data_IF_034032177424
#
_entry.id   IF_034032177424
#
_cell.length_a   1.000
_cell.length_b   1.000
_cell.length_c   1.000
_cell.angle_alpha   90.00
_cell.angle_beta   90.00
_cell.angle_gamma   90.00
#
_symmetry.space_group_name_H-M   'P 1'
#
loop_
_entity.id
_entity.type
_entity.pdbx_description
1 polymer ?
#
# COMPACT_ATOMS: atom_id res chain seq x y z
N UNK A 1 -0.33 8.49 -12.49
CA UNK A 1 -0.37 9.15 -10.69
C UNK A 1 1.06 9.83 -10.87
N UNK A 2 1.41 11.34 -11.10
CA UNK A 2 2.74 11.87 -10.18
C UNK A 2 3.62 11.01 -9.12
N UNK A 3 4.51 11.22 -9.63
CA UNK A 3 5.54 10.68 -8.65
C UNK A 3 5.26 11.27 -7.42
N UNK A 4 5.04 12.92 -7.01
CA UNK A 4 5.17 13.42 -5.67
C UNK A 4 3.53 12.78 -5.04
N UNK A 5 2.44 12.30 -5.80
CA UNK A 5 1.39 12.60 -5.34
C UNK A 5 1.61 10.20 -4.94
N UNK A 6 2.55 9.75 -5.41
CA UNK A 6 2.79 8.20 -5.20
C UNK A 6 3.57 8.42 -4.04
N UNK A 7 4.58 9.27 -3.96
CA UNK A 7 5.40 9.00 -2.22
C UNK A 7 4.18 10.13 -1.27
N UNK A 8 2.91 10.87 -1.33
CA UNK A 8 2.54 11.05 -0.37
C UNK A 8 1.30 10.26 0.12
N UNK A 9 0.85 9.05 -0.65
CA UNK A 9 -0.02 7.98 -0.36
C UNK A 9 0.96 6.88 0.21
N UNK A 10 2.14 6.82 -0.16
CA UNK A 10 3.03 6.02 0.59
C UNK A 10 3.33 6.22 2.32
N UNK A 11 3.65 7.43 2.36
CA UNK A 11 3.92 8.11 3.60
C UNK A 11 3.07 7.78 4.47
N UNK A 12 1.67 8.35 3.94
CA UNK A 12 0.71 7.83 4.50
C UNK A 12 -0.14 6.54 4.96
N UNK A 13 0.40 5.66 4.18
CA UNK A 13 -0.17 4.28 4.14
C UNK A 13 0.96 3.94 5.37
N UNK A 14 2.75 4.08 5.50
CA UNK A 14 3.43 3.94 6.83
C UNK A 14 3.41 4.03 7.70
N UNK A 15 2.72 5.50 7.61
CA UNK A 15 1.91 6.51 9.23
C UNK A 15 1.18 5.21 9.84
N UNK A 16 0.39 4.45 8.95
CA UNK A 16 -0.65 3.77 9.60
C UNK A 16 -0.60 2.13 9.43
N UNK A 17 0.43 1.89 8.96
CA UNK A 17 0.99 0.45 8.92
C UNK A 17 2.52 0.56 8.87
N UNK A 18 3.00 0.85 9.98
CA UNK A 18 4.85 0.67 10.51
C UNK A 18 5.37 -0.58 9.35
N UNK A 19 4.71 -1.86 9.64
CA UNK A 19 5.15 -3.10 8.66
C UNK A 19 5.63 -2.42 7.63
N UNK A 20 4.75 -2.07 6.82
CA UNK A 20 5.25 -1.51 5.34
C UNK A 20 6.07 -0.50 5.02
N UNK A 21 6.67 0.26 6.34
CA UNK A 21 7.90 1.03 5.90
C UNK A 21 8.98 1.13 5.15
N UNK A 22 9.19 1.35 3.80
CA UNK A 22 10.06 0.96 2.77
C UNK A 22 9.50 0.33 1.84
N UNK A 23 8.41 -0.39 1.81
CA UNK A 23 7.65 -1.33 0.70
C UNK A 23 7.44 -0.71 -0.35
N UNK A 24 7.82 -0.80 -1.30
CA UNK A 24 7.59 -0.36 -2.30
C UNK A 24 6.29 -1.05 -3.20
N UNK A 25 5.00 -0.26 -3.08
CA UNK A 25 3.61 -0.98 -3.81
C UNK A 25 3.62 -0.91 -5.33
N UNK A 26 3.26 -2.44 -5.39
CA UNK A 26 2.81 -2.42 -6.86
C UNK A 26 1.89 -1.58 -7.40
N UNK A 27 2.07 -0.67 -8.76
CA UNK A 27 0.84 -0.11 -8.61
C UNK A 27 0.16 0.14 -10.22
N UNK A 28 -0.91 0.03 -10.17
CA UNK A 28 -2.25 -0.34 -11.61
C UNK A 28 -3.21 0.52 -11.55
N UNK A 29 -3.11 0.86 -12.53
CA UNK A 29 -4.64 1.72 -13.37
C UNK A 29 -5.64 1.19 -13.24
N UNK A 30 -6.95 1.56 -12.85
CA UNK A 30 -8.26 1.57 -12.47
C UNK A 30 -9.02 2.67 -13.61
N UNK A 31 -10.22 1.42 -13.97
CA UNK A 31 -11.42 3.26 -14.16
C UNK A 31 -11.37 4.55 -13.35
N UNK A 32 -11.86 5.64 -14.27
CA UNK A 32 -11.98 6.17 -13.14
C UNK A 32 -10.74 7.46 -13.03
N UNK A 33 -9.67 7.07 -13.72
CA UNK A 33 -8.61 7.78 -13.18
C UNK A 33 -8.09 7.29 -11.95
N UNK A 34 -8.28 6.34 -11.36
CA UNK A 34 -7.92 5.75 -10.02
C UNK A 34 -6.82 4.62 -9.97
N UNK A 35 -5.72 4.20 -9.38
CA UNK A 35 -4.85 3.60 -8.58
C UNK A 35 -5.00 2.75 -7.60
N UNK A 36 -4.45 1.28 -8.00
CA UNK A 36 -4.30 0.50 -7.04
C UNK A 36 -2.86 0.13 -7.10
N UNK A 37 -2.98 0.79 -5.28
CA UNK A 37 -1.20 0.06 -4.63
C UNK A 37 -1.48 -0.80 -4.32
N UNK A 38 -0.53 -2.04 -4.53
CA UNK A 38 -0.44 -3.23 -3.64
C UNK A 38 0.60 -3.66 -2.87
N UNK A 39 0.96 -3.40 -1.38
CA UNK A 39 2.13 -3.24 -0.69
C UNK A 39 1.69 -4.44 0.21
N UNK A 40 3.27 -5.44 -0.04
CA UNK A 40 3.55 -6.78 0.18
C UNK A 40 4.28 -6.78 1.11
N UNK A 41 4.63 -7.65 2.45
CA UNK A 41 5.55 -7.45 3.62
C UNK A 41 5.17 -9.25 3.79
N UNK A 42 6.16 -9.69 4.70
CA UNK A 42 6.68 -10.88 5.29
C UNK A 42 6.79 -10.73 6.68
N UNK A 43 5.74 -11.09 7.87
CA UNK A 43 6.26 -10.58 9.24
C UNK A 43 6.75 -11.85 9.62
N UNK A 44 7.94 -12.28 10.37
CA UNK A 44 8.11 -13.33 11.23
C UNK A 44 7.01 -13.63 12.67
N UNK A 45 6.83 -14.44 12.33
CA UNK A 45 5.63 -14.95 13.50
C UNK A 45 6.52 -15.60 14.91
N UNK A 46 6.21 -16.17 16.27
CA UNK A 46 6.90 -16.55 16.89
C UNK A 46 7.60 -18.38 16.69
N UNK A 47 6.56 -18.97 15.87
CA UNK A 47 6.58 -20.31 15.79
C UNK A 47 7.87 -20.04 14.33
N UNK A 48 8.93 -19.31 13.96
CA UNK A 48 10.06 -18.91 13.37
C UNK A 48 8.91 -19.60 11.32
N UNK A 49 7.53 -18.98 11.49
CA UNK A 49 6.91 -18.99 10.31
C UNK A 49 6.78 -17.64 9.51
N UNK A 50 6.89 -17.19 8.09
CA UNK A 50 6.68 -15.62 7.80
C UNK A 50 5.08 -15.85 7.56
N UNK A 51 4.35 -14.74 7.90
CA UNK A 51 3.25 -14.72 7.58
C UNK A 51 2.87 -13.53 6.89
N UNK A 52 2.35 -13.40 5.48
CA UNK A 52 2.64 -12.55 4.56
C UNK A 52 1.13 -11.98 4.81
N UNK A 53 1.30 -10.40 4.66
CA UNK A 53 0.43 -9.63 4.88
C UNK A 53 0.64 -8.26 3.43
N UNK A 54 -0.29 -8.23 3.09
CA UNK A 54 -0.77 -7.18 2.26
C UNK A 54 -1.78 -6.37 2.57
N UNK A 55 -1.04 -4.60 1.91
CA UNK A 55 -2.40 -3.45 2.03
C UNK A 55 -2.72 -3.44 0.46
N UNK A 56 -3.59 -3.02 0.67
CA UNK A 56 -4.03 -2.64 -0.73
C UNK A 56 -4.88 -1.50 -0.96
N UNK A 57 -4.55 -0.43 -1.61
CA UNK A 57 -5.12 1.50 -1.06
C UNK A 57 -5.25 1.04 -2.92
N UNK A 58 -6.89 2.17 -2.95
CA UNK A 58 -7.64 2.83 -3.81
C UNK A 58 -6.79 4.34 -3.66
N UNK A 59 -6.36 4.46 -4.56
CA UNK A 59 -6.11 6.50 -4.78
C UNK A 59 -6.75 7.29 -6.09
N UNK A 60 -6.93 7.88 -5.94
CA UNK A 60 -7.07 9.06 -7.49
C UNK A 60 -5.53 9.51 -7.96
N UNK A 61 -5.48 9.98 -8.67
CA UNK A 61 -4.74 10.56 -9.54
C UNK A 61 -3.91 11.36 -8.68
N UNK A 62 -4.59 12.30 -8.06
CA UNK A 62 -4.14 13.45 -7.13
C UNK A 62 -3.13 12.98 -5.86
N UNK A 63 -3.70 11.59 -5.51
CA UNK A 63 -3.06 10.98 -4.04
C UNK A 63 -4.00 11.00 -3.25
N UNK A 64 -5.29 11.67 -3.54
CA UNK A 64 -6.44 11.05 -2.33
C UNK A 64 -6.54 9.54 -2.53
N UNK A 65 -6.35 9.23 -1.18
CA UNK A 65 -6.79 8.27 -0.88
C UNK A 65 -8.26 8.01 -0.53
N UNK A 66 -8.86 6.71 -1.61
CA UNK A 66 -10.30 6.63 -1.59
C UNK A 66 -10.86 5.19 -0.46
N UNK A 67 -9.75 4.20 -0.70
CA UNK A 67 -9.87 2.57 -0.02
C UNK A 67 -9.06 2.48 0.83
N UNK A 68 -8.35 1.69 1.68
CA UNK A 68 -7.53 0.76 2.14
C UNK A 68 -8.20 -0.62 2.48
N UNK A 69 -7.96 -1.31 2.17
CA UNK A 69 -7.40 -3.12 2.58
C UNK A 69 -6.62 -3.85 3.00
N UNK A 70 -6.78 -4.62 3.85
CA UNK A 70 -5.54 -5.41 4.49
C UNK A 70 -6.15 -6.57 4.41
N UNK A 71 -5.12 -7.74 4.24
CA UNK A 71 -5.47 -9.13 3.81
C UNK A 71 -3.96 -9.95 4.81
N UNK A 72 -4.63 -10.83 5.78
CA UNK A 72 -3.52 -11.50 6.40
C UNK A 72 -3.79 -13.00 6.09
#
# INVERSE_FOLDING_TARGET
MERSSLVSVCNQVYRKFPEMSGVQPKVTTRPDNQFLLVFKTSVAVADGRSLPRAVRVVASAEGKILKMTTSH
#
